data_IF_022745455357
#
_entry.id   IF_022745455357
#
_cell.length_a   1.000
_cell.length_b   1.000
_cell.length_c   1.000
_cell.angle_alpha   90.00
_cell.angle_beta   90.00
_cell.angle_gamma   90.00
#
_symmetry.space_group_name_H-M   'P 1'
#
loop_
_entity.id
_entity.type
_entity.pdbx_description
1 polymer ?
#
# COMPACT_ATOMS: atom_id res chain seq x y z
N UNK A 1 26.57 14.18 5.99
CA UNK A 1 26.14 13.79 7.31
C UNK A 1 27.29 13.47 7.27
N UNK A 2 28.25 13.65 8.30
CA UNK A 2 29.48 13.30 9.01
C UNK A 2 28.77 12.00 10.00
N UNK A 3 29.71 10.66 9.99
CA UNK A 3 29.04 9.26 10.77
C UNK A 3 29.11 9.81 11.65
N UNK A 4 28.04 9.58 12.66
CA UNK A 4 27.64 10.21 14.08
C UNK A 4 27.17 8.58 14.35
N UNK A 5 27.81 8.00 15.37
CA UNK A 5 27.65 6.93 16.12
C UNK A 5 28.96 5.66 15.83
N UNK A 6 29.86 5.74 16.81
CA UNK A 6 30.54 4.77 16.87
C UNK A 6 29.82 2.98 16.63
N UNK A 7 29.42 3.06 17.10
CA UNK A 7 28.65 1.46 16.99
C UNK A 7 26.97 1.83 16.91
N UNK A 8 26.36 1.27 15.91
CA UNK A 8 25.45 0.35 16.05
C UNK A 8 24.37 -0.12 16.58
N UNK A 9 22.75 -0.02 16.83
CA UNK A 9 22.26 -0.61 17.76
C UNK A 9 21.34 -1.88 17.14
N UNK A 10 21.74 -3.08 16.96
CA UNK A 10 20.56 -3.84 16.35
C UNK A 10 20.25 -5.37 17.80
N UNK A 11 19.04 -5.08 18.21
CA UNK A 11 18.31 -5.72 19.07
C UNK A 11 18.55 -7.22 18.37
N UNK A 12 18.12 -7.98 19.54
CA UNK A 12 17.90 -9.20 18.92
C UNK A 12 16.42 -10.21 18.19
N UNK A 13 15.59 -9.17 18.41
CA UNK A 13 14.21 -8.95 17.89
C UNK A 13 14.18 -8.73 16.48
N UNK A 14 15.57 -7.40 15.97
CA UNK A 14 15.75 -7.74 14.61
C UNK A 14 16.56 -8.02 13.92
N UNK A 15 17.71 -8.60 14.93
CA UNK A 15 18.73 -9.20 14.51
C UNK A 15 18.01 -10.53 14.19
N UNK A 16 17.65 -11.52 14.68
CA UNK A 16 16.96 -12.51 14.93
C UNK A 16 15.89 -12.55 13.92
N UNK A 17 15.23 -11.70 13.37
CA UNK A 17 14.15 -11.83 12.54
C UNK A 17 14.26 -12.51 11.21
N UNK A 18 13.99 -13.26 10.63
CA UNK A 18 14.14 -14.31 9.45
C UNK A 18 13.46 -12.96 8.05
N UNK A 19 12.35 -12.56 8.73
CA UNK A 19 11.83 -11.99 7.31
C UNK A 19 12.39 -10.23 7.10
N UNK A 20 13.02 -10.13 7.87
CA UNK A 20 13.99 -9.18 7.41
C UNK A 20 15.48 -9.54 6.49
N UNK A 21 15.76 -8.59 5.32
CA UNK A 21 16.51 -9.03 4.59
C UNK A 21 17.70 -8.45 5.17
N UNK A 22 19.40 -9.07 5.00
CA UNK A 22 20.44 -8.52 5.55
C UNK A 22 21.06 -6.94 5.52
N UNK A 23 20.13 -6.36 4.27
CA UNK A 23 20.12 -4.97 4.03
C UNK A 23 19.31 -4.14 4.83
N UNK A 24 18.27 -5.33 5.10
CA UNK A 24 17.44 -4.28 5.93
C UNK A 24 17.19 -3.87 7.35
N UNK A 25 18.48 -5.33 7.95
CA UNK A 25 19.15 -5.53 9.80
C UNK A 25 20.38 -4.25 9.70
N UNK A 26 20.65 -4.09 8.27
CA UNK A 26 22.02 -3.32 8.16
C UNK A 26 21.44 -1.84 8.85
N UNK A 27 20.06 -1.62 7.54
CA UNK A 27 19.43 -0.30 7.95
C UNK A 27 18.90 0.42 8.62
N UNK A 28 18.33 -0.58 9.03
CA UNK A 28 17.66 -0.84 10.82
C UNK A 28 19.18 -0.15 11.37
N UNK A 29 19.75 -0.79 11.79
CA UNK A 29 20.97 -0.66 13.02
C UNK A 29 21.51 1.14 12.48
N UNK A 30 21.77 1.48 11.00
CA UNK A 30 22.07 3.01 10.60
C UNK A 30 21.38 3.86 11.29
N UNK A 31 19.65 3.42 11.11
CA UNK A 31 19.05 4.58 11.54
C UNK A 31 18.95 4.77 13.36
N UNK A 32 19.24 3.32 13.55
CA UNK A 32 19.50 3.55 15.47
C UNK A 32 20.63 4.58 15.73
N UNK A 33 22.13 4.40 14.82
CA UNK A 33 23.11 4.89 15.04
C UNK A 33 23.32 6.37 15.04
N UNK A 34 22.17 6.68 13.77
CA UNK A 34 21.94 8.45 13.92
C UNK A 34 20.60 8.89 14.21
N UNK A 35 19.85 8.27 15.31
CA UNK A 35 19.01 8.47 15.97
C UNK A 35 19.37 9.19 17.74
N UNK A 36 21.14 8.78 17.92
CA UNK A 36 21.43 8.93 19.26
C UNK A 36 21.53 10.32 19.36
N UNK A 37 21.73 11.17 18.58
CA UNK A 37 21.41 12.74 19.22
C UNK A 37 20.24 13.52 19.46
N UNK A 38 19.34 12.82 19.02
CA UNK A 38 17.79 13.71 19.16
C UNK A 38 16.65 12.92 18.88
N UNK A 39 17.10 11.17 19.29
CA UNK A 39 15.95 10.46 19.26
C UNK A 39 15.09 10.41 18.28
N UNK A 40 15.88 10.53 16.94
CA UNK A 40 15.14 10.43 15.50
C UNK A 40 16.26 10.66 14.97
N UNK A 41 15.67 10.06 13.21
CA UNK A 41 16.75 9.97 12.24
C UNK A 41 15.96 10.51 11.01
N UNK A 42 16.74 11.45 10.60
CA UNK A 42 16.15 12.60 9.11
C UNK A 42 16.68 12.18 8.04
N UNK A 43 17.41 11.29 7.81
CA UNK A 43 18.30 11.10 6.81
C UNK A 43 17.53 10.59 5.49
N UNK A 44 18.00 11.07 4.36
CA UNK A 44 17.16 11.22 3.39
C UNK A 44 17.38 9.53 2.27
N UNK A 45 16.68 9.13 1.82
CA UNK A 45 16.56 7.90 1.25
C UNK A 45 17.64 7.85 0.08
N UNK A 46 18.08 9.07 -0.38
CA UNK A 46 19.10 8.88 -0.98
C UNK A 46 20.77 9.09 -0.74
N UNK A 47 20.24 9.10 0.80
CA UNK A 47 21.66 9.15 1.74
C UNK A 47 21.67 7.92 2.30
N UNK A 48 20.63 6.34 2.10
CA UNK A 48 21.43 5.16 2.47
C UNK A 48 21.35 4.21 1.25
N UNK A 49 20.89 4.89 0.21
CA UNK A 49 20.77 4.37 -1.35
C UNK A 49 22.52 4.62 -1.65
N UNK A 50 22.80 5.49 -1.20
CA UNK A 50 24.69 5.77 -2.06
C UNK A 50 25.50 5.05 -0.69
N UNK A 51 25.06 5.19 0.60
CA UNK A 51 25.79 4.43 1.91
C UNK A 51 25.71 2.89 1.13
N UNK A 52 24.57 2.37 0.95
CA UNK A 52 24.60 0.55 0.77
C UNK A 52 24.66 0.40 -0.50
N UNK A 53 24.72 1.44 -1.59
CA UNK A 53 24.84 0.94 -3.12
C UNK A 53 23.98 0.55 -3.69
N UNK A 54 22.51 0.95 -3.19
CA UNK A 54 21.18 -0.08 -3.77
C UNK A 54 20.59 1.97 -4.16
N UNK A 55 19.34 1.40 -4.52
CA UNK A 55 18.58 2.28 -5.38
C UNK A 55 17.24 3.32 -4.16
N UNK A 56 17.05 4.29 -4.10
CA UNK A 56 16.61 5.39 -3.35
C UNK A 56 14.58 4.40 -3.34
N UNK A 57 14.71 3.66 -4.18
CA UNK A 57 13.16 3.10 -4.16
C UNK A 57 13.30 1.51 -3.01
N UNK A 58 14.41 1.14 -3.24
CA UNK A 58 14.64 -0.29 -2.23
C UNK A 58 14.47 0.29 -0.84
N UNK A 59 15.62 1.68 -0.73
CA UNK A 59 15.59 2.35 0.79
C UNK A 59 14.17 2.56 1.19
N UNK A 60 13.20 2.93 0.00
CA UNK A 60 11.73 3.51 0.54
C UNK A 60 11.19 2.20 0.73
N UNK A 61 11.32 0.91 -0.14
CA UNK A 61 10.58 -0.26 0.46
C UNK A 61 10.92 -1.09 1.71
N UNK A 62 12.15 -0.97 1.84
CA UNK A 62 12.60 -1.36 3.33
C UNK A 62 12.14 -0.69 4.52
N UNK A 63 12.32 0.53 4.81
CA UNK A 63 11.60 1.88 5.39
C UNK A 63 10.34 0.82 5.92
N UNK A 64 9.25 0.85 4.69
CA UNK A 64 8.29 0.54 4.78
C UNK A 64 8.04 -0.79 5.38
N UNK A 65 8.96 -1.97 5.24
CA UNK A 65 8.87 -2.90 5.61
C UNK A 65 8.99 -2.80 6.96
N UNK A 66 10.48 -2.16 7.61
CA UNK A 66 10.38 -2.02 9.14
C UNK A 66 9.50 -1.18 9.95
N UNK A 67 8.54 -0.30 8.95
CA UNK A 67 7.52 0.37 10.07
C UNK A 67 6.29 -0.58 10.13
N UNK A 68 5.75 -1.38 8.82
CA UNK A 68 5.00 -2.39 8.80
C UNK A 68 4.96 -3.38 10.01
N UNK A 69 6.12 -3.66 10.23
CA UNK A 69 6.80 -4.77 11.21
C UNK A 69 7.23 -4.48 12.81
N UNK A 70 6.23 -2.58 12.48
CA UNK A 70 6.47 -2.37 14.06
C UNK A 70 7.98 -2.21 14.54
N UNK A 71 8.83 -1.98 13.99
CA UNK A 71 10.16 -1.57 14.21
C UNK A 71 10.60 -0.44 14.16
N UNK A 72 10.04 0.63 13.78
CA UNK A 72 10.59 1.84 13.52
C UNK A 72 8.66 2.84 13.15
N UNK A 73 8.94 4.00 13.42
CA UNK A 73 7.90 4.90 12.91
C UNK A 73 8.07 6.08 12.08
N UNK A 74 7.70 6.30 11.45
CA UNK A 74 7.80 7.62 10.26
C UNK A 74 6.96 8.78 10.49
N UNK A 75 7.48 9.77 10.49
CA UNK A 75 6.82 10.51 10.74
C UNK A 75 6.98 12.04 9.36
N UNK A 76 5.90 13.15 9.17
CA UNK A 76 6.38 14.16 7.78
C UNK A 76 6.00 15.26 8.61
N UNK A 77 7.10 16.02 8.69
CA UNK A 77 7.56 17.42 8.94
C UNK A 77 6.45 18.60 7.57
N UNK A 78 5.95 19.02 8.06
CA UNK A 78 5.72 20.04 7.03
C UNK A 78 6.29 21.80 7.06
N UNK A 79 6.52 22.49 6.09
CA UNK A 79 6.79 24.24 6.50
C UNK A 79 5.86 24.78 7.21
N UNK A 80 5.72 25.54 7.57
CA UNK A 80 5.35 26.18 8.51
C UNK A 80 4.20 27.11 7.64
N UNK A 81 3.02 27.05 7.82
CA UNK A 81 1.85 27.70 6.96
C UNK A 81 2.13 27.02 5.52
N UNK A 82 2.67 26.22 5.20
CA UNK A 82 2.58 25.35 4.04
C UNK A 82 2.09 23.86 4.17
N UNK A 83 1.92 23.51 2.93
CA UNK A 83 1.49 21.84 2.51
C UNK A 83 2.57 21.56 2.19
N UNK A 84 3.74 22.20 1.78
CA UNK A 84 5.24 21.76 1.29
C UNK A 84 5.80 20.77 2.99
N UNK A 85 6.54 19.89 2.44
CA UNK A 85 7.08 18.78 3.05
C UNK A 85 8.42 19.16 3.38
N UNK A 86 8.89 19.59 4.71
CA UNK A 86 10.14 20.12 4.78
C UNK A 86 11.33 19.02 5.17
N UNK A 87 10.73 17.85 6.05
CA UNK A 87 11.47 16.73 5.80
C UNK A 87 10.59 15.13 6.56
N UNK A 88 11.09 14.21 6.59
CA UNK A 88 10.34 12.85 6.82
C UNK A 88 11.51 12.67 8.24
N UNK A 89 10.86 12.29 9.24
CA UNK A 89 12.10 11.92 10.90
C UNK A 89 11.24 10.24 10.88
N UNK A 90 12.33 10.10 11.57
CA UNK A 90 11.96 8.37 11.50
C UNK A 90 12.50 8.26 13.03
N UNK A 91 11.55 7.08 13.52
CA UNK A 91 11.57 6.73 15.18
C UNK A 91 12.12 5.61 15.54
N UNK A 92 12.54 4.84 16.39
CA UNK A 92 13.28 3.73 16.57
C UNK A 92 11.39 3.28 17.25
N UNK A 93 11.21 2.60 16.87
CA UNK A 93 10.03 2.08 17.74
C UNK A 93 10.21 0.76 19.06
N UNK A 94 9.66 1.42 20.00
CA UNK A 94 9.80 0.36 21.11
C UNK A 94 9.40 -0.74 21.26
N UNK A 95 9.91 -2.15 21.83
CA UNK A 95 9.45 -3.15 21.43
C UNK A 95 8.22 -2.95 22.62
N UNK A 96 7.49 -3.59 21.90
CA UNK A 96 6.05 -3.57 22.46
C UNK A 96 6.02 -5.10 23.26
N UNK A 97 6.70 -4.88 24.48
CA UNK A 97 6.30 -5.47 25.55
C UNK A 97 4.92 -5.61 25.85
N UNK A 98 4.42 -6.48 25.46
CA UNK A 98 3.19 -7.08 25.74
C UNK A 98 3.05 -7.61 27.39
N UNK A 99 3.03 -6.21 27.96
CA UNK A 99 2.10 -6.33 29.67
C UNK A 99 1.76 -5.11 29.55
N UNK A 100 0.76 -4.89 29.59
CA UNK A 100 -0.56 -3.80 29.99
C UNK A 100 0.04 -3.19 31.58
N UNK A 101 -0.01 -1.99 31.07
CA UNK A 101 0.34 -0.63 31.96
C UNK A 101 1.68 -0.40 32.33
N UNK A 102 1.64 0.88 31.84
CA UNK A 102 1.66 2.43 32.52
C UNK A 102 3.46 3.12 32.88
N UNK A 103 3.54 4.15 32.51
CA UNK A 103 4.67 5.06 33.06
C UNK A 103 5.48 5.20 31.38
N UNK A 104 5.74 6.45 30.37
CA UNK A 104 5.40 8.24 31.09
C UNK A 104 6.65 8.27 31.81
N UNK A 105 7.42 8.86 31.37
CA UNK A 105 8.57 9.57 31.98
C UNK A 105 8.73 10.84 31.22
N UNK A 106 8.08 11.36 31.36
CA UNK A 106 8.72 13.45 31.46
C UNK A 106 10.21 13.24 32.10
N UNK A 107 10.70 14.25 30.95
CA UNK A 107 12.24 14.53 31.31
C UNK A 107 12.06 15.76 32.45
N UNK A 108 13.14 15.68 33.81
CA UNK A 108 12.99 16.95 34.18
C UNK A 108 14.68 15.87 34.64
N UNK A 109 15.75 17.00 34.55
CA UNK A 109 17.13 17.07 34.79
C UNK A 109 16.71 18.24 36.08
N UNK A 110 17.61 18.70 37.31
CA UNK A 110 18.97 18.16 37.32
C UNK A 110 19.76 17.94 38.79
N UNK A 111 21.13 17.93 38.72
CA UNK A 111 22.43 18.36 39.51
C UNK A 111 22.47 16.77 40.39
N UNK A 112 23.88 16.95 40.13
CA UNK A 112 25.50 15.77 41.51
C UNK A 112 24.68 15.15 42.15
N UNK A 113 25.71 14.16 41.95
CA UNK A 113 27.09 13.95 42.26
C UNK A 113 27.62 12.53 42.90
N UNK A 114 29.05 12.43 42.28
CA UNK A 114 29.81 11.10 42.79
C UNK A 114 28.93 9.87 43.45
N UNK A 115 29.17 8.79 42.96
CA UNK A 115 29.56 7.77 44.07
C UNK A 115 29.83 6.24 42.82
N UNK A 116 30.89 5.48 42.75
CA UNK A 116 31.35 4.82 42.42
C UNK A 116 30.53 3.11 42.86
N UNK A 117 30.00 1.82 42.10
CA UNK A 117 30.20 0.89 42.52
C UNK A 117 28.95 -0.01 42.06
N UNK A 118 29.22 -1.11 41.58
CA UNK A 118 28.30 -2.63 41.61
C UNK A 118 26.87 -2.96 41.84
N UNK A 119 26.60 -3.67 40.75
CA UNK A 119 25.31 -4.45 40.45
C UNK A 119 24.51 -5.19 41.52
N UNK A 120 23.55 -5.44 41.56
CA UNK A 120 22.53 -6.47 41.68
C UNK A 120 21.28 -6.30 41.60
N UNK A 121 20.25 -7.40 41.53
CA UNK A 121 18.39 -7.78 40.76
C UNK A 121 17.77 -7.32 42.13
N UNK A 122 16.57 -7.29 41.73
CA UNK A 122 15.45 -7.88 42.82
C UNK A 122 14.09 -6.75 42.57
N UNK A 123 13.14 -7.67 41.92
CA UNK A 123 11.63 -7.64 41.83
C UNK A 123 10.57 -6.81 42.83
N UNK A 124 9.40 -6.86 42.25
CA UNK A 124 8.35 -5.97 42.85
C UNK A 124 7.74 -5.84 43.98
N UNK A 125 6.61 -5.03 44.87
CA UNK A 125 5.40 -4.41 43.51
C UNK A 125 4.95 -3.44 44.33
N UNK A 126 3.26 -2.90 43.80
CA UNK A 126 2.72 -1.63 43.67
C UNK A 126 2.02 -1.44 44.94
N UNK A 127 1.62 0.45 44.96
CA UNK A 127 0.33 0.98 45.22
C UNK A 127 -0.46 2.08 44.41
N UNK A 128 -1.57 2.08 44.77
CA UNK A 128 -2.66 2.62 44.41
C UNK A 128 -2.74 4.00 44.53
N UNK A 129 -3.28 5.05 43.48
CA UNK A 129 -4.38 6.37 43.31
C UNK A 129 -4.02 7.57 43.21
N UNK A 130 -4.58 8.11 42.22
CA UNK A 130 -5.78 8.81 42.17
C UNK A 130 -6.27 9.24 40.47
N UNK A 131 -7.50 9.64 40.43
CA UNK A 131 -8.41 10.01 39.37
C UNK A 131 -8.08 11.24 38.34
N UNK A 132 -8.40 11.53 36.98
CA UNK A 132 -9.53 12.40 36.37
C UNK A 132 -8.00 13.34 35.70
N UNK A 133 -7.92 13.76 34.51
CA UNK A 133 -9.09 13.76 33.20
C UNK A 133 -8.34 14.18 31.53
N UNK A 134 -9.87 13.76 30.56
CA UNK A 134 -9.55 13.62 29.37
C UNK A 134 -8.18 13.74 28.79
N UNK A 135 -7.72 13.42 27.60
CA UNK A 135 -7.48 13.34 26.29
C UNK A 135 -7.37 12.17 25.27
N UNK A 136 -8.23 11.46 25.49
CA UNK A 136 -7.55 10.00 24.79
C UNK A 136 -8.62 9.69 23.40
N UNK A 137 -9.02 10.89 22.72
CA UNK A 137 -9.97 10.70 21.01
C UNK A 137 -9.14 11.14 19.85
N UNK A 138 -7.83 11.51 20.09
CA UNK A 138 -7.06 11.78 19.15
C UNK A 138 -6.04 10.61 18.17
N UNK A 139 -5.43 10.00 18.70
CA UNK A 139 -4.49 8.54 19.01
C UNK A 139 -4.91 7.24 18.11
N UNK A 140 -6.62 7.25 18.22
CA UNK A 140 -6.87 5.99 17.52
C UNK A 140 -7.05 6.32 16.04
N UNK A 141 -7.20 7.42 15.37
CA UNK A 141 -7.68 8.51 14.49
C UNK A 141 -6.58 7.71 13.08
N UNK A 142 -5.23 8.40 13.61
CA UNK A 142 -4.37 8.70 12.88
C UNK A 142 -2.92 7.00 12.22
N UNK A 143 -3.75 6.06 13.39
CA UNK A 143 -3.26 4.79 12.62
C UNK A 143 -3.94 3.92 11.56
N UNK A 144 -5.33 3.81 12.14
CA UNK A 144 -6.56 3.78 10.86
C UNK A 144 -6.67 4.39 9.88
N UNK A 145 -6.18 6.07 10.04
CA UNK A 145 -6.07 6.81 8.70
C UNK A 145 -5.22 6.20 7.33
N UNK A 146 -4.09 5.76 8.19
CA UNK A 146 -2.68 5.39 6.85
C UNK A 146 -3.22 3.91 6.52
N UNK A 147 -3.78 3.14 7.07
CA UNK A 147 -3.85 1.21 6.76
C UNK A 147 -5.54 1.63 6.10
N UNK A 148 -6.47 2.49 6.21
CA UNK A 148 -7.98 2.44 5.74
C UNK A 148 -7.53 3.38 4.42
N UNK A 149 -6.77 4.09 4.12
CA UNK A 149 -6.38 4.79 2.87
C UNK A 149 -5.41 4.05 2.04
N UNK A 150 -4.96 3.00 2.17
CA UNK A 150 -3.91 1.49 1.23
C UNK A 150 -5.08 0.81 1.27
N UNK A 151 -5.69 0.67 1.82
CA UNK A 151 -7.24 -0.85 1.82
C UNK A 151 -7.60 0.23 1.01
N UNK A 152 -8.54 1.39 1.14
CA UNK A 152 -9.27 2.42 0.46
C UNK A 152 -8.70 2.46 -1.00
N UNK A 153 -7.51 2.51 -1.14
CA UNK A 153 -6.92 2.41 -2.51
C UNK A 153 -6.56 1.13 -3.21
N UNK A 154 -6.34 0.15 -2.84
CA UNK A 154 -6.66 -1.35 -3.10
C UNK A 154 -8.06 -1.80 -3.45
N UNK A 155 -8.59 -1.42 -2.51
CA UNK A 155 -10.51 -1.45 -2.78
C UNK A 155 -11.08 -1.00 -3.86
N UNK A 156 -10.84 0.22 -4.41
CA UNK A 156 -10.99 1.10 -5.46
C UNK A 156 -10.43 0.56 -6.85
N UNK A 157 -8.82 -0.22 -6.82
CA UNK A 157 -8.21 -0.43 -7.86
C UNK A 157 -8.55 -2.26 -8.15
N UNK A 158 -9.41 -2.42 -7.10
CA UNK A 158 -9.77 -4.01 -6.92
C UNK A 158 -11.27 -4.04 -7.70
N UNK A 159 -11.70 -3.02 -6.91
CA UNK A 159 -13.88 -2.25 -8.16
C UNK A 159 -13.25 -2.27 -9.32
N UNK A 160 -12.24 -1.56 -10.09
CA UNK A 160 -12.36 -1.47 -11.60
C UNK A 160 -11.94 -2.81 -11.98
N UNK A 161 -10.82 -3.99 -11.62
CA UNK A 161 -11.15 -5.35 -11.89
C UNK A 161 -12.51 -6.14 -11.85
N UNK A 162 -12.73 -5.96 -10.52
CA UNK A 162 -14.43 -6.60 -10.38
C UNK A 162 -15.32 -6.50 -11.27
N UNK A 163 -15.70 -5.20 -11.75
CA UNK A 163 -16.38 -4.61 -12.91
C UNK A 163 -16.42 -5.41 -13.83
N UNK A 164 -15.21 -5.54 -14.30
CA UNK A 164 -14.68 -6.45 -15.44
C UNK A 164 -14.80 -7.93 -15.63
N UNK A 165 -15.19 -8.58 -14.19
CA UNK A 165 -15.42 -9.76 -14.05
C UNK A 165 -16.83 -10.75 -14.44
N UNK A 166 -17.03 -11.59 -15.12
CA UNK A 166 -18.47 -11.54 -15.35
C UNK A 166 -18.92 -12.51 -14.48
N UNK A 167 -18.75 -13.36 -13.33
CA UNK A 167 -19.16 -14.00 -12.32
C UNK A 167 -19.16 -13.45 -11.17
N UNK A 168 -19.66 -12.68 -10.63
CA UNK A 168 -19.33 -11.65 -9.31
C UNK A 168 -19.81 -12.08 -8.10
N UNK A 169 -19.60 -13.73 -8.22
CA UNK A 169 -19.37 -14.16 -6.51
C UNK A 169 -18.48 -14.60 -5.63
N UNK A 170 -18.73 -14.31 -4.49
CA UNK A 170 -18.06 -14.26 -3.36
C UNK A 170 -16.67 -13.17 -3.76
N UNK A 171 -17.00 -11.80 -3.42
CA UNK A 171 -16.64 -10.43 -3.54
C UNK A 171 -15.05 -10.43 -2.41
N UNK A 172 -15.79 -10.53 -1.46
CA UNK A 172 -14.62 -10.64 -0.46
C UNK A 172 -13.63 -11.39 -0.69
N UNK A 173 -14.09 -12.16 -0.33
CA UNK A 173 -12.42 -13.30 -0.52
C UNK A 173 -11.88 -13.50 -2.12
N UNK A 174 -12.36 -12.66 -3.30
CA UNK A 174 -12.00 -12.47 -4.21
C UNK A 174 -10.84 -11.45 -3.85
N UNK A 175 -11.86 -9.99 -3.25
CA UNK A 175 -10.81 -9.22 -2.74
C UNK A 175 -9.30 -9.69 -1.97
N UNK A 176 -9.70 -10.44 -0.75
CA UNK A 176 -8.45 -11.05 -0.12
C UNK A 176 -7.41 -11.86 -0.68
N UNK A 177 -7.93 -12.33 -1.87
CA UNK A 177 -6.83 -12.89 -2.85
C UNK A 177 -6.21 -11.94 -3.68
N UNK A 178 -7.21 -10.95 -4.07
CA UNK A 178 -6.15 -9.43 -4.45
C UNK A 178 -5.50 -9.05 -3.81
N UNK A 179 -5.81 -8.64 -1.92
CA UNK A 179 -4.65 -8.11 -1.68
C UNK A 179 -3.47 -8.96 -1.38
N UNK A 180 -3.48 -10.48 -1.54
CA UNK A 180 -2.64 -11.19 -1.17
C UNK A 180 -1.45 -11.30 -2.55
N UNK A 181 -2.14 -11.00 -3.71
CA UNK A 181 -1.45 -11.01 -4.83
C UNK A 181 -0.40 -9.91 -4.99
N UNK A 182 -1.42 -8.55 -4.70
CA UNK A 182 -0.44 -7.56 -4.60
C UNK A 182 0.86 -7.36 -3.90
N UNK A 183 0.55 -8.31 -2.32
CA UNK A 183 1.92 -8.04 -1.69
C UNK A 183 2.82 -9.14 -2.29
N UNK A 184 1.99 -9.91 -2.97
CA UNK A 184 3.17 -11.28 -3.59
C UNK A 184 3.79 -10.43 -4.75
N UNK A 185 3.88 -9.52 -4.96
CA UNK A 185 4.39 -8.63 -6.24
C UNK A 185 3.47 -8.72 -7.41
N UNK A 186 2.83 -9.43 -7.58
CA UNK A 186 1.40 -9.37 -8.74
C UNK A 186 1.05 -8.02 -8.84
N UNK A 187 1.14 -7.28 -10.65
CA UNK A 187 1.08 -5.85 -10.81
C UNK A 187 -0.95 -6.27 -11.11
N UNK A 188 -1.90 -4.99 -10.93
CA UNK A 188 -3.19 -4.78 -11.17
C UNK A 188 -3.08 -4.67 -12.86
N UNK A 189 -1.97 -4.61 -13.67
CA UNK A 189 -2.14 -5.02 -14.65
C UNK A 189 -2.04 -6.26 -15.67
N UNK A 190 -1.31 -7.26 -14.71
CA UNK A 190 -1.44 -8.93 -15.03
C UNK A 190 -2.45 -9.51 -15.03
N UNK A 191 -3.50 -9.08 -13.39
CA UNK A 191 -5.11 -9.35 -13.27
C UNK A 191 -5.44 -8.85 -14.29
N UNK A 192 -5.44 -7.35 -14.67
CA UNK A 192 -6.62 -7.26 -15.70
C UNK A 192 -6.05 -7.85 -17.17
N UNK A 193 -5.08 -8.52 -17.53
CA UNK A 193 -4.82 -9.37 -18.62
C UNK A 193 -5.04 -10.40 -18.83
N UNK A 194 -5.29 -11.40 -17.11
CA UNK A 194 -5.64 -11.79 -17.28
C UNK A 194 -7.74 -12.50 -17.33
N UNK A 195 -8.26 -11.37 -16.70
CA UNK A 195 -9.49 -10.97 -17.17
C UNK A 195 -10.15 -11.10 -18.65
N UNK A 196 -9.42 -10.05 -18.93
CA UNK A 196 -9.39 -10.14 -20.30
C UNK A 196 -9.67 -11.21 -21.51
N UNK A 197 -8.30 -12.13 -21.05
CA UNK A 197 -8.17 -13.32 -21.69
C UNK A 197 -8.89 -14.15 -21.14
N UNK A 198 -9.44 -14.53 -20.17
CA UNK A 198 -10.69 -15.18 -19.45
C UNK A 198 -11.80 -15.25 -20.26
N UNK A 199 -12.23 -13.94 -20.33
CA UNK A 199 -13.56 -12.89 -21.21
C UNK A 199 -13.36 -13.63 -22.26
N UNK A 200 -12.21 -13.72 -23.33
CA UNK A 200 -12.15 -13.80 -24.61
C UNK A 200 -12.51 -15.44 -24.44
N UNK A 201 -11.64 -16.47 -23.65
CA UNK A 201 -11.87 -17.95 -23.74
C UNK A 201 -13.74 -17.93 -23.79
N UNK A 202 -14.30 -17.18 -22.85
CA UNK A 202 -15.54 -17.73 -21.85
C UNK A 202 -16.71 -17.12 -23.54
N UNK A 203 -16.44 -16.21 -24.24
CA UNK A 203 -17.14 -15.80 -25.65
C UNK A 203 -16.60 -16.98 -26.78
N UNK A 204 -15.79 -17.19 -26.64
CA UNK A 204 -14.80 -18.15 -27.51
C UNK A 204 -15.50 -19.38 -27.74
N UNK A 205 -15.72 -20.48 -26.86
CA UNK A 205 -16.24 -21.11 -26.47
C UNK A 205 -17.96 -21.19 -26.18
N UNK A 206 -18.13 -19.88 -25.96
CA UNK A 206 -19.76 -20.14 -26.10
C UNK A 206 -20.12 -20.83 -24.51
N UNK A 207 -19.29 -20.09 -23.82
CA UNK A 207 -19.13 -21.04 -22.38
C UNK A 207 -20.67 -20.56 -21.67
N UNK A 208 -21.74 -21.72 -20.99
CA UNK A 208 -23.00 -21.88 -20.64
C UNK A 208 -22.14 -20.90 -19.40
N UNK A 209 -23.11 -19.91 -18.66
CA UNK A 209 -23.37 -19.15 -17.44
C UNK A 209 -22.74 -19.68 -15.83
N UNK A 210 -23.36 -21.33 -15.91
CA UNK A 210 -23.20 -21.94 -14.63
C UNK A 210 -21.65 -22.49 -14.60
N UNK A 211 -20.88 -22.74 -15.73
CA UNK A 211 -19.42 -23.19 -15.64
C UNK A 211 -18.23 -21.56 -15.73
N UNK A 212 -18.92 -20.67 -15.81
CA UNK A 212 -17.85 -19.73 -15.46
C UNK A 212 -17.46 -19.59 -13.90
N UNK A 213 -16.37 -19.44 -14.02
CA UNK A 213 -15.85 -19.77 -12.60
C UNK A 213 -16.02 -18.52 -11.74
N UNK A 214 -16.71 -18.90 -10.52
CA UNK A 214 -17.02 -17.66 -9.65
C UNK A 214 -15.92 -16.43 -9.38
N UNK A 215 -15.91 -15.55 -9.16
CA UNK A 215 -14.73 -14.28 -9.33
C UNK A 215 -13.87 -14.93 -7.60
N UNK A 216 -14.38 -15.16 -6.99
CA UNK A 216 -13.42 -16.02 -5.72
C UNK A 216 -12.68 -16.87 -6.03
N UNK A 217 -13.65 -18.13 -6.46
CA UNK A 217 -12.61 -19.40 -7.06
C UNK A 217 -11.32 -18.78 -8.08
N UNK A 218 -11.53 -17.61 -9.07
CA UNK A 218 -10.78 -17.12 -9.76
C UNK A 218 -9.49 -16.49 -9.67
N UNK A 219 -9.79 -15.48 -8.78
CA UNK A 219 -8.64 -15.00 -8.03
C UNK A 219 -8.18 -15.82 -6.89
N UNK A 220 -8.82 -16.28 -6.14
CA UNK A 220 -8.33 -17.35 -5.37
C UNK A 220 -6.97 -18.16 -5.84
N UNK A 221 -6.95 -19.17 -6.93
CA UNK A 221 -6.50 -19.69 -7.46
C UNK A 221 -4.97 -19.26 -8.39
N UNK A 222 -5.45 -17.91 -8.35
CA UNK A 222 -4.04 -17.25 -9.19
C UNK A 222 -4.51 -16.99 -10.62
N UNK A 223 -5.85 -17.53 -11.25
CA UNK A 223 -6.21 -18.13 -12.76
C UNK A 223 -5.86 -17.26 -14.24
N UNK A 224 -4.86 -15.29 -13.54
CA UNK A 224 -4.96 -14.48 -14.17
C UNK A 224 -3.25 -15.25 -15.10
N UNK A 225 -2.73 -16.14 -14.49
CA UNK A 225 -1.41 -17.54 -14.63
C UNK A 225 -1.93 -18.44 -15.32
N UNK A 226 -3.31 -18.31 -15.93
CA UNK A 226 -3.95 -19.99 -16.71
C UNK A 226 -3.28 -19.44 -18.19
N UNK A 227 -2.93 -20.04 -18.88
CA UNK A 227 -3.45 -20.20 -20.78
C UNK A 227 -4.74 -20.13 -20.95
N UNK A 228 -5.19 -18.94 -21.72
CA UNK A 228 -6.28 -19.16 -21.84
C UNK A 228 -6.36 -19.23 -23.87
N UNK A 229 -7.18 -20.07 -24.45
CA UNK A 229 -7.58 -20.39 -25.65
C UNK A 229 -8.03 -18.99 -25.91
N UNK A 230 -7.70 -18.79 -27.13
CA UNK A 230 -7.98 -17.95 -28.13
C UNK A 230 -8.42 -17.93 -29.77
N UNK A 231 -9.78 -17.28 -30.46
CA UNK A 231 -10.21 -17.67 -31.22
C UNK A 231 -8.69 -17.68 -32.50
N UNK A 232 -8.79 -18.27 -33.52
CA UNK A 232 -7.69 -18.16 -34.68
C UNK A 232 -7.64 -17.07 -35.33
N UNK A 233 -6.56 -16.57 -35.26
CA UNK A 233 -6.40 -14.69 -35.92
C UNK A 233 -7.04 -14.50 -37.30
N UNK A 234 -7.52 -15.67 -38.02
CA UNK A 234 -8.96 -15.26 -39.36
C UNK A 234 -9.92 -14.84 -38.45
N UNK A 235 -10.63 -15.64 -37.68
CA UNK A 235 -11.98 -14.92 -37.27
C UNK A 235 -11.58 -13.46 -36.10
N UNK A 236 -10.59 -13.26 -35.98
CA UNK A 236 -10.14 -11.69 -34.83
C UNK A 236 -10.42 -10.76 -36.23
N UNK A 237 -9.48 -10.88 -37.47
CA UNK A 237 -9.71 -10.44 -38.53
C UNK A 237 -11.29 -9.93 -39.38
N UNK A 238 -11.97 -11.30 -38.86
CA UNK A 238 -12.97 -10.97 -39.73
C UNK A 238 -14.07 -10.10 -38.57
N UNK A 239 -14.34 -10.41 -37.47
CA UNK A 239 -14.85 -9.80 -36.51
C UNK A 239 -14.24 -8.34 -36.31
N UNK A 240 -13.48 -7.50 -36.27
CA UNK A 240 -12.63 -6.66 -36.17
C UNK A 240 -13.36 -5.79 -37.63
N UNK A 241 -13.50 -6.76 -39.42
CA UNK A 241 -13.68 -6.32 -40.28
C UNK A 241 -15.54 -5.28 -40.13
N UNK A 242 -16.33 -6.43 -39.61
CA UNK A 242 -17.32 -6.54 -39.43
C UNK A 242 -17.74 -5.16 -38.39
N UNK A 243 -16.97 -5.38 -37.52
CA UNK A 243 -17.19 -3.74 -36.47
C UNK A 243 -16.91 -2.72 -36.84
N UNK A 244 -16.00 -2.43 -38.33
CA UNK A 244 -15.11 -1.30 -38.52
C UNK A 244 -16.78 -1.04 -39.43
N UNK A 245 -16.83 -2.12 -40.52
CA UNK A 245 -17.96 -1.95 -41.38
C UNK A 245 -19.28 -1.52 -40.85
N UNK A 246 -20.02 -1.37 -39.33
CA UNK A 246 -21.01 -1.29 -38.49
C UNK A 246 -20.87 -0.27 -38.56
N UNK A 247 -19.22 0.46 -37.74
CA UNK A 247 -19.23 2.03 -36.91
C UNK A 247 -19.10 2.84 -38.36
N UNK A 248 -18.71 2.37 -39.58
CA UNK A 248 -19.02 2.89 -40.88
C UNK A 248 -20.84 3.58 -41.27
N UNK A 249 -21.38 2.72 -41.07
CA UNK A 249 -22.74 2.73 -40.91
C UNK A 249 -23.45 3.52 -40.29
N UNK A 250 -23.25 3.49 -38.79
CA UNK A 250 -23.68 4.43 -37.99
C UNK A 250 -23.58 6.14 -38.08
N UNK A 251 -22.41 6.29 -38.77
CA UNK A 251 -21.71 7.68 -38.46
C UNK A 251 -21.93 8.40 -40.01
N UNK A 252 -22.21 7.51 -40.93
CA UNK A 252 -22.91 7.67 -42.54
C UNK A 252 -24.31 8.06 -41.97
N UNK A 253 -25.24 7.16 -40.90
CA UNK A 253 -26.48 7.66 -40.86
C UNK A 253 -27.08 9.06 -39.85
N UNK A 254 -25.78 8.95 -39.69
CA UNK A 254 -25.40 10.34 -38.34
C UNK A 254 -25.59 11.18 -39.10
N UNK A 255 -24.53 11.62 -40.01
CA UNK A 255 -24.71 12.77 -40.88
C UNK A 255 -26.00 12.49 -42.30
N UNK A 256 -26.79 11.59 -42.07
CA UNK A 256 -27.37 11.81 -42.97
C UNK A 256 -28.95 12.25 -41.76
N UNK A 257 -29.18 12.26 -40.93
CA UNK A 257 -29.88 13.05 -39.90
C UNK A 257 -29.59 14.17 -38.82
N UNK A 258 -28.19 14.47 -39.41
CA UNK A 258 -27.64 15.40 -38.90
C UNK A 258 -27.90 16.80 -39.74
N UNK A 259 -28.33 16.40 -40.94
CA UNK A 259 -29.18 17.40 -42.52
C UNK A 259 -30.30 17.72 -42.30
N UNK A 260 -31.01 17.12 -41.82
CA UNK A 260 -32.71 17.39 -41.13
C UNK A 260 -33.45 18.15 -40.65
N UNK A 261 -32.44 18.86 -39.41
CA UNK A 261 -33.46 19.85 -38.15
C UNK A 261 -32.76 21.08 -38.84
N UNK A 262 -32.41 21.61 -40.16
CA UNK A 262 -32.25 22.75 -40.22
C UNK A 262 -32.92 23.57 -41.35
N UNK A 263 -34.12 22.75 -41.10
CA UNK A 263 -35.18 23.59 -42.47
C UNK A 263 -36.56 23.36 -42.07
N UNK A 264 -36.55 24.02 -41.10
CA UNK A 264 -38.02 24.26 -40.09
C UNK A 264 -38.13 25.47 -39.27
N UNK A 265 -37.98 26.24 -40.14
CA UNK A 265 -38.12 27.51 -39.69
C UNK A 265 -38.02 28.53 -40.57
N UNK A 266 -38.98 29.17 -41.40
CA UNK A 266 -39.79 30.29 -41.68
C UNK A 266 -40.72 30.15 -42.54
N UNK A 267 -41.78 31.45 -42.39
CA UNK A 267 -42.97 31.47 -42.45
C UNK A 267 -44.31 31.38 -41.71
N UNK A 268 -45.53 31.68 -41.37
CA UNK A 268 -45.93 32.67 -41.94
C UNK A 268 -46.32 33.22 -40.44
N UNK A 269 -46.36 34.89 -40.47
CA UNK A 269 -46.99 36.01 -40.08
C UNK A 269 -48.27 36.58 -40.73
N UNK A 270 -49.41 36.23 -40.18
CA UNK A 270 -50.38 37.22 -40.11
C UNK A 270 -51.87 36.85 -39.25
#
# INVERSE_FOLDING_TARGET
MEHKGYYAILPANVRYDTNLSSTAKLLYAEITALSNLNGYCWATNSYFAKLYNVTSVTISRIITQLSDRGYIRTEIIYKENSKEIDKRVIYIAEPINNIDNTYNQKVSEPINENVKGYQQKCSTPINKNDKENTNNINIKKNNNIYRSNEQKSLRNDFEKLWKLYPNKKGKEAAFKAYCKAIESGTSNKEIQNGIIAYQKEIAFKNTNPKYIKHGSTWFNNQCWNDEYEQPPLERQAIENKVIKEELLSEEQIKELMGGLSDGIDRTVDE
#
